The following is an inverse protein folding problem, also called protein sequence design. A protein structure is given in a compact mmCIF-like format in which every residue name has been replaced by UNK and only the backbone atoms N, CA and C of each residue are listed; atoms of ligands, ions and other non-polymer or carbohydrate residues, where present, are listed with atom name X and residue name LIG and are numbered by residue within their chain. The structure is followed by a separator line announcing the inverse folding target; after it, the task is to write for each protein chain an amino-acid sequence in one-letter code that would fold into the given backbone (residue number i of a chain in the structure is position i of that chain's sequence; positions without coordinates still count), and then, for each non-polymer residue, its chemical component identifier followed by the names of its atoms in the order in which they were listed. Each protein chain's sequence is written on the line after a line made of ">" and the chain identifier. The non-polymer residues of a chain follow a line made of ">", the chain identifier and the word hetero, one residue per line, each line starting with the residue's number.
data_IF_691559968890
#
_entry.id   IF_691559968890
#
_cell.length_a   1.000
_cell.length_b   1.000
_cell.length_c   1.000
_cell.angle_alpha   90.00
_cell.angle_beta   90.00
_cell.angle_gamma   90.00
#
_symmetry.space_group_name_H-M   'P 1'
#
loop_
_entity.id
_entity.type
_entity.pdbx_description
1 polymer ?
#
# COMPACT_ATOMS: atom_id res chain seq x y z
N UNK A 1 -4.93 9.85 -26.36
CA UNK A 1 -4.18 8.98 -25.66
C UNK A 1 -2.89 10.24 -25.35
N UNK A 2 -2.14 10.58 -24.32
CA UNK A 2 -1.16 11.41 -24.46
C UNK A 2 -0.01 10.80 -24.02
N UNK A 3 1.03 10.44 -24.51
CA UNK A 3 1.90 9.88 -23.48
C UNK A 3 2.44 10.68 -21.85
N UNK A 4 3.34 9.57 -20.95
CA UNK A 4 2.86 10.04 -19.68
C UNK A 4 4.54 9.09 -18.82
N UNK A 5 4.81 9.43 -18.17
CA UNK A 5 5.92 9.44 -17.66
C UNK A 5 5.55 7.84 -16.52
N UNK A 6 6.58 6.93 -16.41
CA UNK A 6 6.62 5.71 -16.04
C UNK A 6 6.53 5.77 -14.72
N UNK A 7 7.02 6.44 -14.03
CA UNK A 7 6.54 7.00 -12.60
C UNK A 7 4.93 6.75 -12.54
N UNK A 8 4.09 8.02 -13.45
CA UNK A 8 2.78 7.79 -13.37
C UNK A 8 2.40 6.49 -13.64
N UNK A 9 2.74 5.99 -14.72
CA UNK A 9 1.80 4.67 -14.99
C UNK A 9 1.86 3.39 -13.79
N UNK A 10 3.15 3.29 -13.37
CA UNK A 10 3.32 3.12 -12.31
C UNK A 10 2.78 2.75 -10.81
N UNK A 11 2.14 4.21 -10.80
CA UNK A 11 1.84 4.63 -9.72
C UNK A 11 0.10 4.01 -10.01
N UNK A 12 -0.38 3.97 -11.07
CA UNK A 12 -1.78 3.56 -11.12
C UNK A 12 -2.20 2.31 -11.19
N UNK A 13 -1.00 1.29 -11.69
CA UNK A 13 -1.00 -0.02 -12.29
C UNK A 13 -0.03 -0.98 -11.26
N UNK A 14 0.30 -0.54 -10.26
CA UNK A 14 1.47 -1.21 -9.58
C UNK A 14 0.25 -2.12 -9.02
N UNK A 15 -0.64 -2.05 -8.37
CA UNK A 15 -1.42 -2.90 -8.24
C UNK A 15 -2.38 -4.07 -9.03
N UNK A 16 -2.25 -3.94 -10.11
CA UNK A 16 -3.10 -4.38 -10.80
C UNK A 16 -1.78 -5.29 -12.07
N UNK A 17 -0.35 -5.15 -11.86
CA UNK A 17 0.23 -5.53 -12.63
C UNK A 17 0.94 -6.85 -12.16
N UNK A 18 1.17 -7.94 -12.95
CA UNK A 18 1.62 -9.30 -13.05
C UNK A 18 2.77 -8.89 -12.85
N UNK A 19 3.98 -9.17 -12.02
CA UNK A 19 5.37 -9.33 -11.94
C UNK A 19 5.80 -9.96 -12.57
N UNK A 20 5.29 -11.41 -12.85
CA UNK A 20 6.08 -12.24 -13.85
C UNK A 20 5.67 -11.89 -15.29
N UNK A 21 4.77 -11.14 -15.85
CA UNK A 21 4.56 -11.06 -17.21
C UNK A 21 5.46 -9.42 -17.36
N UNK A 22 5.49 -8.71 -16.69
CA UNK A 22 5.62 -7.30 -17.12
C UNK A 22 7.38 -7.00 -16.09
N UNK A 23 7.59 -7.91 -16.79
CA UNK A 23 9.29 -7.98 -15.92
C UNK A 23 10.25 -9.11 -16.25
N UNK A 24 9.67 -10.17 -16.34
CA UNK A 24 10.26 -11.44 -16.64
C UNK A 24 9.85 -11.90 -18.23
N UNK A 25 8.47 -12.11 -18.83
CA UNK A 25 8.68 -12.33 -19.71
C UNK A 25 8.45 -10.96 -21.37
N UNK A 26 8.57 -9.84 -20.80
CA UNK A 26 8.15 -8.49 -21.33
C UNK A 26 8.95 -7.28 -20.41
N UNK A 27 9.24 -6.04 -21.17
CA UNK A 27 9.34 -4.69 -21.04
C UNK A 27 8.36 -3.96 -22.07
N UNK A 28 7.77 -3.33 -20.73
CA UNK A 28 7.21 -2.03 -20.99
C UNK A 28 8.68 -1.03 -21.21
N UNK A 29 7.95 -0.42 -22.99
CA UNK A 29 8.97 0.87 -23.35
C UNK A 29 8.57 1.94 -23.28
N UNK A 30 6.85 1.73 -23.42
CA UNK A 30 6.00 3.41 -23.98
C UNK A 30 5.20 3.32 -23.25
N UNK A 31 4.27 4.72 -22.47
CA UNK A 31 3.31 4.39 -21.53
C UNK A 31 2.56 5.58 -21.74
N UNK A 32 1.26 5.41 -21.97
CA UNK A 32 0.26 6.43 -22.19
C UNK A 32 -1.18 6.92 -21.07
N UNK A 33 -1.86 7.77 -21.17
CA UNK A 33 -2.89 7.92 -21.17
C UNK A 33 -4.36 8.58 -21.53
N UNK A 34 -5.46 8.65 -21.58
CA UNK A 34 -6.42 9.54 -22.09
C UNK A 34 -6.41 10.41 -21.08
N UNK A 35 -6.53 11.62 -21.02
CA UNK A 35 -6.61 12.89 -20.35
C UNK A 35 -7.82 12.33 -18.93
N UNK A 36 -8.68 11.83 -18.81
CA UNK A 36 -8.92 11.92 -17.53
C UNK A 36 -8.49 10.05 -16.81
N UNK A 37 -7.80 9.79 -17.51
CA UNK A 37 -6.84 8.57 -17.19
C UNK A 37 -8.16 7.42 -17.00
N UNK A 38 -9.27 7.63 -17.94
CA UNK A 38 -10.38 6.37 -18.00
C UNK A 38 -9.35 5.25 -18.88
N UNK A 39 -8.18 5.54 -19.72
CA UNK A 39 -7.48 4.40 -20.18
C UNK A 39 -6.06 4.82 -19.90
N UNK A 40 -5.36 3.96 -19.52
CA UNK A 40 -4.07 3.59 -19.69
C UNK A 40 -3.72 2.74 -20.94
N UNK A 41 -2.39 2.92 -21.73
CA UNK A 41 -2.17 1.78 -22.53
C UNK A 41 -0.30 2.01 -22.28
N UNK A 42 0.16 0.89 -22.85
CA UNK A 42 1.95 0.68 -22.76
C UNK A 42 1.98 -0.27 -23.69
N UNK A 43 3.34 -0.05 -24.35
CA UNK A 43 3.58 -1.03 -25.37
C UNK A 43 4.68 -1.43 -24.78
N UNK A 44 4.88 -3.18 -24.84
CA UNK A 44 5.68 -3.97 -24.47
C UNK A 44 6.40 -4.26 -25.33
N UNK A 45 7.81 -5.11 -24.83
CA UNK A 45 8.68 -5.84 -25.84
C UNK A 45 8.90 -6.84 -25.39
N UNK A 46 8.46 -8.13 -26.11
CA UNK A 46 8.59 -9.63 -25.87
C UNK A 46 10.17 -10.26 -25.85
N UNK A 47 10.33 -11.14 -25.49
CA UNK A 47 11.71 -12.18 -25.47
C UNK A 47 11.80 -12.46 -26.95
N UNK A 48 11.28 -12.16 -28.24
CA UNK A 48 11.52 -12.62 -29.85
C UNK A 48 11.43 -10.96 -30.12
N UNK A 49 11.96 -9.92 -29.20
CA UNK A 49 11.44 -8.60 -29.60
C UNK A 49 10.77 -8.11 -30.53
N UNK A 50 9.54 -8.50 -30.05
CA UNK A 50 8.04 -8.23 -30.80
C UNK A 50 7.30 -7.10 -29.84
N UNK A 51 7.06 -6.03 -30.52
CA UNK A 51 6.12 -5.08 -29.76
C UNK A 51 4.39 -5.25 -29.76
N UNK A 52 4.21 -5.55 -28.85
CA UNK A 52 2.18 -5.73 -28.61
C UNK A 52 2.10 -4.39 -27.88
N UNK A 53 1.31 -3.76 -28.31
CA UNK A 53 0.40 -2.66 -27.05
C UNK A 53 -0.64 -3.18 -26.51
N UNK A 54 -0.85 -2.67 -25.28
CA UNK A 54 -1.62 -3.36 -23.89
C UNK A 54 -2.38 -2.11 -23.86
N UNK A 55 -3.98 -1.95 -23.78
CA UNK A 55 -4.83 -1.28 -23.47
C UNK A 55 -5.34 -1.55 -22.23
N UNK A 56 -5.44 -0.73 -20.82
CA UNK A 56 -5.71 -1.00 -19.83
C UNK A 56 -7.74 -0.28 -19.32
N UNK A 57 -8.18 -0.48 -18.98
CA UNK A 57 -9.50 0.30 -18.45
C UNK A 57 -9.67 -0.34 -16.65
N UNK A 58 -10.82 0.80 -16.41
CA UNK A 58 -10.94 -0.07 -14.96
C UNK A 58 -12.31 -0.44 -15.39
N UNK A 59 -11.93 -1.61 -13.97
CA UNK A 59 -13.52 -2.08 -14.06
C UNK A 59 -14.47 -1.73 -12.94
N UNK A 60 -15.46 -1.66 -12.29
CA UNK A 60 -16.71 -1.44 -11.97
C UNK A 60 -16.31 -1.33 -10.38
N UNK A 61 -15.09 -2.57 -10.20
CA UNK A 61 -14.46 -2.08 -8.94
C UNK A 61 -13.37 -0.78 -8.98
N UNK A 62 -13.48 -0.44 -9.61
CA UNK A 62 -12.04 0.80 -9.94
C UNK A 62 -10.77 0.21 -10.26
N UNK A 63 -10.52 -1.07 -10.45
CA UNK A 63 -9.65 -1.65 -10.61
C UNK A 63 -9.12 -1.62 -12.27
N UNK A 64 -7.85 -1.14 -12.78
CA UNK A 64 -7.16 -1.37 -14.27
C UNK A 64 -7.16 -2.90 -14.58
N UNK A 65 -7.35 -3.38 -15.97
CA UNK A 65 -7.27 -4.28 -16.37
C UNK A 65 -7.03 -4.57 -17.64
N UNK A 66 -6.31 -5.62 -18.23
CA UNK A 66 -6.42 -5.11 -20.00
C UNK A 66 -7.76 -5.39 -20.67
N UNK A 67 -8.11 -4.90 -21.37
CA UNK A 67 -9.25 -4.71 -21.68
C UNK A 67 -9.29 -5.16 -23.51
N UNK A 68 -7.87 -4.35 -24.06
CA UNK A 68 -7.46 -5.02 -25.11
C UNK A 68 -5.86 -4.93 -25.63
N UNK A 69 -5.60 -5.64 -26.51
CA UNK A 69 -4.45 -6.20 -26.64
C UNK A 69 -3.81 -6.63 -28.14
N UNK A 70 -3.02 -5.95 -28.82
CA UNK A 70 -2.57 -5.95 -30.21
C UNK A 70 -1.94 -7.55 -30.32
N UNK A 71 -1.75 -8.05 -31.57
CA UNK A 71 -1.40 -8.65 -31.91
C UNK A 71 0.25 -8.24 -31.86
N UNK A 72 1.55 -9.16 -32.24
CA UNK A 72 2.64 -8.83 -31.97
C UNK A 72 3.16 -8.16 -33.15
N UNK A 73 3.80 -6.65 -33.10
CA UNK A 73 4.59 -6.16 -34.45
C UNK A 73 6.05 -6.17 -34.69
N UNK A 74 6.58 -6.34 -35.69
CA UNK A 74 8.16 -5.91 -35.21
C UNK A 74 8.64 -4.64 -35.77
N UNK A 75 7.86 -3.82 -35.77
CA UNK A 75 8.30 -2.29 -35.47
C UNK A 75 7.27 -1.66 -34.42
N UNK A 76 7.94 -1.14 -33.36
CA UNK A 76 7.31 -0.02 -32.22
C UNK A 76 6.15 0.64 -32.95
N UNK A 77 6.49 1.23 -34.24
CA UNK A 77 5.75 2.30 -34.94
C UNK A 77 4.45 1.88 -35.11
N UNK A 78 4.03 0.27 -35.41
CA UNK A 78 3.03 -0.41 -36.32
C UNK A 78 1.88 -0.56 -34.73
N UNK A 79 2.77 -1.13 -33.41
CA UNK A 79 2.30 -1.18 -32.36
C UNK A 79 1.69 0.16 -31.60
N UNK A 80 2.33 1.43 -31.99
CA UNK A 80 1.88 2.38 -31.63
C UNK A 80 0.74 3.32 -32.63
N UNK A 81 0.85 2.90 -33.66
CA UNK A 81 -0.54 3.12 -34.85
C UNK A 81 -1.11 2.33 -34.42
N UNK A 82 -1.75 1.06 -34.19
CA UNK A 82 -2.64 0.31 -33.43
C UNK A 82 -3.21 0.97 -31.80
N UNK A 83 -2.31 0.86 -30.93
CA UNK A 83 -2.33 1.82 -30.03
C UNK A 83 -3.54 2.94 -29.93
N UNK A 84 -3.23 4.05 -30.86
CA UNK A 84 -4.11 5.02 -30.57
C UNK A 84 -5.17 4.54 -31.44
N UNK A 85 -5.56 4.13 -32.80
CA UNK A 85 -6.34 3.51 -33.32
C UNK A 85 -8.06 2.90 -32.49
N UNK A 86 -7.11 1.98 -31.75
CA UNK A 86 -8.11 1.21 -30.86
C UNK A 86 -8.37 1.74 -29.58
N UNK A 87 -7.45 2.89 -29.06
CA UNK A 87 -7.58 3.54 -27.66
C UNK A 87 -8.97 4.63 -28.16
N UNK A 88 -8.90 5.00 -29.60
CA UNK A 88 -9.79 6.27 -30.13
C UNK A 88 -11.00 5.39 -29.76
N UNK A 89 -11.50 4.06 -30.63
CA UNK A 89 -12.59 3.20 -30.84
C UNK A 89 -13.51 3.70 -29.29
N UNK A 90 -12.87 2.99 -28.25
CA UNK A 90 -12.94 2.95 -26.93
C UNK A 90 -13.14 4.53 -26.12
N UNK A 91 -12.68 5.39 -26.34
CA UNK A 91 -12.99 6.66 -26.22
C UNK A 91 -14.35 7.49 -27.09
N UNK A 92 -14.62 6.83 -27.86
CA UNK A 92 -15.71 7.56 -28.98
C UNK A 92 -17.17 6.51 -28.24
N UNK A 93 -16.71 5.46 -27.74
CA UNK A 93 -18.14 4.82 -27.18
C UNK A 93 -18.49 6.18 -25.80
N UNK A 94 -17.66 6.82 -25.22
CA UNK A 94 -17.75 7.32 -23.91
C UNK A 94 -17.88 6.13 -22.47
N UNK A 95 -17.47 5.27 -22.91
CA UNK A 95 -17.07 4.40 -21.62
C UNK A 95 -16.23 4.99 -20.93
N UNK A 96 -16.13 4.76 -19.73
CA UNK A 96 -15.21 4.91 -18.80
C UNK A 96 -14.74 3.99 -18.09
N UNK A 97 -15.92 2.93 -17.84
CA UNK A 97 -15.93 1.61 -17.38
C UNK A 97 -16.09 0.27 -17.72
N UNK A 98 -14.94 -0.29 -17.78
CA UNK A 98 -15.34 -1.15 -18.91
C UNK A 98 -15.03 -2.92 -17.78
N UNK A 99 -16.60 -2.96 -17.69
CA UNK A 99 -16.73 -4.35 -16.49
C UNK A 99 -16.08 -5.40 -17.00
N UNK A 100 -15.77 -6.54 -16.11
CA UNK A 100 -15.25 -8.00 -16.33
C UNK A 100 -16.26 -9.03 -16.29
N UNK A 101 -16.82 -8.10 -15.58
CA UNK A 101 -18.41 -9.06 -15.46
C UNK A 101 -18.43 -10.45 -13.83
N UNK A 102 -17.88 -9.82 -13.47
CA UNK A 102 -17.22 -10.69 -11.98
C UNK A 102 -17.01 -9.81 -10.85
N UNK A 103 -17.05 -8.27 -11.03
CA UNK A 103 -17.05 -7.63 -9.69
C UNK A 103 -17.56 -7.63 -8.86
N UNK A 104 -17.28 -7.54 -7.42
CA UNK A 104 -17.91 -7.38 -6.12
C UNK A 104 -19.06 -6.36 -6.26
N UNK A 105 -19.09 -5.58 -7.15
CA UNK A 105 -20.57 -4.56 -6.79
C UNK A 105 -20.46 -3.99 -4.77
N UNK A 106 -19.79 -4.11 -4.72
CA UNK A 106 -19.37 -3.90 -3.27
C UNK A 106 -17.85 -3.18 -2.72
N UNK A 107 -18.12 -2.14 -4.05
CA UNK A 107 -16.39 -1.41 -3.51
C UNK A 107 -16.57 -0.31 -2.74
N UNK A 108 -16.69 -0.32 -0.87
CA UNK A 108 -17.07 0.55 -0.27
C UNK A 108 -16.11 1.44 -0.34
N UNK A 109 -16.33 2.81 -0.41
CA UNK A 109 -15.38 3.82 -0.48
C UNK A 109 -15.02 3.99 1.32
N UNK A 110 -13.79 3.86 1.23
CA UNK A 110 -12.92 3.92 2.56
C UNK A 110 -13.68 5.42 3.33
N UNK A 111 -13.56 6.34 2.50
CA UNK A 111 -14.24 7.88 3.14
C UNK A 111 -15.85 7.84 3.54
N UNK A 112 -16.58 7.23 3.21
CA UNK A 112 -17.91 7.04 3.49
C UNK A 112 -17.88 6.59 4.74
N UNK A 113 -18.60 7.90 5.86
CA UNK A 113 -18.41 7.47 7.24
C UNK A 113 -19.56 5.89 7.28
N UNK A 114 -19.13 5.10 8.13
CA UNK A 114 -20.10 4.09 8.29
C UNK A 114 -20.17 4.40 9.93
N UNK A 115 -19.27 4.86 10.84
CA UNK A 115 -19.29 5.17 12.27
C UNK A 115 -20.20 6.14 12.87
N UNK A 116 -20.25 6.05 13.88
CA UNK A 116 -21.12 7.34 14.72
C UNK A 116 -19.62 8.10 14.65
N UNK A 117 -20.25 10.08 14.36
CA UNK A 117 -19.65 11.10 14.06
C UNK A 117 -18.57 11.16 15.65
N UNK A 118 -19.04 10.98 17.09
CA UNK A 118 -18.53 10.78 17.98
C UNK A 118 -17.10 10.54 18.57
N UNK A 119 -17.54 8.87 17.50
CA UNK A 119 -16.18 7.85 16.96
C UNK A 119 -15.40 7.86 16.21
N UNK A 120 -14.86 9.08 15.11
CA UNK A 120 -14.46 9.22 14.18
C UNK A 120 -13.03 9.55 14.86
N UNK A 121 -12.06 9.00 14.51
CA UNK A 121 -10.64 9.52 14.51
C UNK A 121 -10.33 10.72 13.49
N UNK A 122 -9.81 12.04 14.29
CA UNK A 122 -9.66 13.07 14.52
C UNK A 122 -8.81 13.02 12.74
N UNK A 123 -7.71 12.13 12.83
CA UNK A 123 -6.81 12.30 11.60
C UNK A 123 -7.81 11.49 10.47
N UNK A 124 -8.63 10.72 10.52
CA UNK A 124 -9.47 10.62 9.20
C UNK A 124 -10.22 11.93 9.23
N UNK A 125 -10.55 12.40 9.42
CA UNK A 125 -11.83 13.61 9.47
C UNK A 125 -10.62 14.45 8.38
N UNK A 126 -9.54 14.34 9.20
CA UNK A 126 -8.75 15.58 8.67
C UNK A 126 -8.63 15.48 6.91
N UNK A 127 -8.20 14.13 6.62
CA UNK A 127 -7.66 13.23 5.70
C UNK A 127 -8.87 13.25 4.95
N UNK A 128 -9.96 13.01 5.27
CA UNK A 128 -11.59 12.80 4.78
C UNK A 128 -12.26 14.60 4.31
N UNK A 129 -11.72 15.21 4.77
CA UNK A 129 -12.53 16.77 4.63
C UNK A 129 -11.69 17.68 4.35
N UNK A 130 -10.36 18.06 4.87
CA UNK A 130 -9.46 19.35 4.23
C UNK A 130 -9.10 18.56 3.01
N UNK A 131 -9.02 20.16 2.48
CA UNK A 131 -8.38 20.03 0.96
C UNK A 131 -6.71 19.94 1.11
N UNK A 132 -6.24 19.83 2.16
CA UNK A 132 -4.99 19.80 2.46
C UNK A 132 -4.36 18.10 1.97
N UNK A 133 -5.21 17.55 2.64
CA UNK A 133 -4.91 16.03 2.06
C UNK A 133 -5.60 15.51 1.28
N UNK A 134 -5.98 15.85 0.23
CA UNK A 134 -6.50 15.51 -1.07
C UNK A 134 -5.83 15.12 -1.65
N UNK A 135 -4.25 14.92 -1.95
CA UNK A 135 -3.64 14.18 -2.54
C UNK A 135 -3.44 13.19 -1.56
N UNK A 136 -3.26 12.94 -0.57
CA UNK A 136 -3.20 11.49 0.32
C UNK A 136 -4.76 10.65 0.09
N UNK A 137 -5.87 11.04 0.76
CA UNK A 137 -7.36 10.91 0.19
C UNK A 137 -7.31 9.81 -1.27
N UNK A 138 -6.92 10.95 -2.55
CA UNK A 138 -6.30 10.35 -3.62
C UNK A 138 -5.59 8.67 -3.99
N UNK A 139 -4.61 9.10 -2.98
CA UNK A 139 -3.60 8.04 -3.08
C UNK A 139 -4.34 6.36 -2.62
N UNK A 140 -4.84 7.00 -1.28
CA UNK A 140 -5.68 6.31 -0.40
C UNK A 140 -7.09 5.28 -1.19
N UNK A 141 -7.86 6.13 -1.86
CA UNK A 141 -8.93 6.01 -2.48
C UNK A 141 -8.35 4.69 -3.64
N UNK A 142 -7.00 4.87 -4.35
CA UNK A 142 -6.43 4.10 -5.33
C UNK A 142 -5.79 2.77 -4.81
N UNK A 143 -5.80 3.02 -3.29
CA UNK A 143 -4.84 1.45 -3.36
C UNK A 143 -6.56 0.65 -2.64
N UNK A 144 -7.11 1.43 -1.73
CA UNK A 144 -8.13 0.37 -1.03
C UNK A 144 -8.83 -0.32 -2.00
N UNK A 145 -8.91 -0.60 -3.28
CA UNK A 145 -9.88 -1.74 -4.26
C UNK A 145 -9.29 -2.87 -4.23
N UNK A 146 -7.59 -2.77 -4.44
CA UNK A 146 -7.16 -3.63 -4.07
C UNK A 146 -6.69 -4.30 -3.05
N UNK A 147 -6.62 -3.75 -1.26
CA UNK A 147 -6.98 -4.18 -0.78
C UNK A 147 -7.42 -4.87 0.23
N UNK A 148 -7.10 -7.06 0.39
CA UNK A 148 -7.93 -7.84 1.10
C UNK A 148 -7.89 -7.58 2.09
N UNK A 149 -9.63 -7.05 2.65
CA UNK A 149 -9.81 -6.87 4.03
C UNK A 149 -10.17 -8.19 4.57
N UNK A 150 -9.50 -8.91 5.23
CA UNK A 150 -9.68 -10.14 5.60
C UNK A 150 -10.52 -10.51 6.79
N UNK A 151 -10.38 -9.60 8.18
CA UNK A 151 -11.20 -9.85 9.00
C UNK A 151 -12.84 -9.18 8.92
N UNK A 152 -12.57 -7.94 7.82
CA UNK A 152 -14.28 -7.85 7.58
C UNK A 152 -14.28 -6.43 8.09
N UNK A 153 -13.09 -5.72 9.25
CA UNK A 153 -13.28 -4.89 10.27
C UNK A 153 -12.66 -3.70 9.45
N UNK A 154 -11.47 -3.42 8.30
CA UNK A 154 -10.90 -2.63 7.97
C UNK A 154 -11.55 -1.01 8.03
N UNK A 155 -12.44 -1.03 7.58
CA UNK A 155 -12.94 0.33 6.66
C UNK A 155 -13.17 0.80 8.66
N UNK A 156 -14.42 0.25 9.31
CA UNK A 156 -14.20 0.45 10.54
C UNK A 156 -13.22 1.05 11.36
N UNK A 157 -12.16 -0.06 11.65
CA UNK A 157 -11.06 0.71 12.38
C UNK A 157 -10.10 1.77 11.85
N UNK A 158 -10.20 1.71 10.05
CA UNK A 158 -9.54 2.79 9.83
C UNK A 158 -10.32 4.35 10.09
N UNK A 159 -11.79 3.94 10.46
CA UNK A 159 -12.58 5.74 10.43
C UNK A 159 -12.42 6.04 12.46
N UNK A 160 -11.92 4.54 13.35
CA UNK A 160 -11.67 4.83 14.29
C UNK A 160 -10.62 5.04 15.10
N UNK A 161 -10.37 4.33 16.44
CA UNK A 161 -8.93 3.92 16.87
C UNK A 161 -8.29 3.28 16.32
N UNK A 162 -8.67 2.53 15.25
CA UNK A 162 -7.56 1.78 14.51
C UNK A 162 -6.94 2.77 13.07
N UNK A 163 -7.14 3.65 13.50
CA UNK A 163 -6.53 4.20 12.06
C UNK A 163 -5.06 4.44 11.75
N UNK A 164 -3.99 4.60 12.70
CA UNK A 164 -2.77 4.44 12.58
C UNK A 164 -2.38 3.09 12.48
N UNK A 165 -3.43 1.98 12.70
CA UNK A 165 -2.33 1.28 12.23
C UNK A 165 -3.30 0.55 11.20
N UNK A 166 -4.10 1.12 10.80
CA UNK A 166 -5.00 0.32 9.37
C UNK A 166 -3.79 1.52 8.35
N UNK A 167 -3.92 2.39 8.66
CA UNK A 167 -2.99 3.25 7.67
C UNK A 167 -1.43 3.01 7.16
N UNK A 168 -0.89 2.20 8.63
CA UNK A 168 0.55 1.63 8.30
C UNK A 168 0.20 0.46 7.53
N UNK A 169 -0.68 -0.59 8.15
CA UNK A 169 -1.05 -1.69 7.19
C UNK A 169 -0.93 -1.18 5.00
N UNK A 170 -1.89 -0.41 5.24
CA UNK A 170 -1.91 0.24 3.85
C UNK A 170 -0.77 1.05 3.06
N UNK A 171 -0.38 1.68 4.17
CA UNK A 171 1.14 1.73 3.20
C UNK A 171 2.21 1.15 2.78
N UNK A 172 2.35 0.07 3.89
CA UNK A 172 3.15 -1.45 3.80
C UNK A 172 2.23 -2.59 2.28
N UNK A 173 1.61 -2.08 2.54
CA UNK A 173 0.95 -3.42 1.49
C UNK A 173 1.23 -2.65 -0.37
N UNK A 174 0.93 -0.88 -0.38
CA UNK A 174 1.34 -0.20 -1.29
C UNK A 174 2.86 -0.56 -1.61
N UNK A 175 3.48 0.01 -0.71
CA UNK A 175 5.23 -0.50 -0.75
C UNK A 175 6.01 -1.59 -1.10
N UNK A 176 5.22 -2.64 -0.58
CA UNK A 176 5.48 -4.17 -1.04
C UNK A 176 4.71 -4.53 -2.36
N UNK A 177 3.54 -3.85 -2.58
CA UNK A 177 3.54 -3.76 -3.94
C UNK A 177 4.36 -3.50 -5.31
N UNK A 178 4.58 -1.91 -5.37
CA UNK A 178 5.40 -1.34 -5.80
C UNK A 178 7.04 -1.84 -5.93
N UNK A 179 7.15 -2.56 -4.92
CA UNK A 179 8.47 -3.10 -4.75
C UNK A 179 8.62 -4.96 -5.47
N UNK A 180 7.11 -4.79 -5.94
CA UNK A 180 7.04 -6.07 -7.22
C UNK A 180 6.91 -7.74 -6.26
N UNK A 181 6.89 -7.43 -5.25
CA UNK A 181 6.68 -8.50 -3.99
C UNK A 181 5.30 -9.14 -4.54
N UNK A 182 5.50 -10.67 -4.35
CA UNK A 182 3.90 -11.66 -4.44
C UNK A 182 3.48 -11.45 -2.93
N UNK A 183 2.51 -10.86 -2.81
CA UNK A 183 1.84 -10.77 -1.37
C UNK A 183 0.86 -11.59 -1.58
N UNK A 184 0.51 -12.75 0.04
CA UNK A 184 -0.54 -13.74 -0.21
C UNK A 184 -0.90 -13.01 0.84
N UNK A 185 -1.92 -12.68 0.80
CA UNK A 185 -3.36 -12.09 1.75
C UNK A 185 -4.14 -13.17 2.39
N UNK A 186 -4.01 -14.68 2.17
CA UNK A 186 -5.48 -15.38 2.57
C UNK A 186 -5.35 -15.81 3.86
N UNK A 187 -4.86 -15.02 5.04
CA UNK A 187 -4.35 -15.30 6.53
C UNK A 187 -4.85 -14.44 6.94
N UNK A 188 -5.15 -14.36 8.81
CA UNK A 188 -5.68 -13.12 9.29
C UNK A 188 -4.41 -12.55 10.26
N UNK A 189 -3.48 -13.54 9.99
CA UNK A 189 -2.18 -13.39 11.13
C UNK A 189 -0.95 -14.05 10.36
N UNK A 190 0.45 -14.09 10.04
CA UNK A 190 1.02 -11.91 10.06
C UNK A 190 -0.07 -11.37 8.58
N UNK A 191 0.09 -9.92 8.61
CA UNK A 191 -0.31 -9.31 8.13
C UNK A 191 -0.57 -9.01 6.79
N UNK A 192 0.94 -9.71 6.36
CA UNK A 192 1.68 -9.66 5.44
C UNK A 192 2.98 -11.30 4.86
N UNK A 193 2.30 -12.48 3.98
CA UNK A 193 3.17 -12.64 3.66
C UNK A 193 3.78 -13.48 1.96
N UNK A 194 5.00 -12.46 2.17
CA UNK A 194 5.68 -12.32 1.21
C UNK A 194 5.90 -13.86 0.33
N UNK A 195 5.85 -14.00 -0.74
CA UNK A 195 5.96 -15.56 -1.93
C UNK A 195 7.67 -14.90 -2.16
N UNK A 196 8.49 -16.36 -1.72
CA UNK A 196 9.22 -15.53 -2.72
C UNK A 196 10.35 -17.16 -3.37
N UNK A 197 9.43 -17.88 -4.10
CA UNK A 197 9.83 -19.40 -4.47
C UNK A 197 10.16 -20.33 -3.15
N UNK A 198 11.28 -20.42 -2.98
CA UNK A 198 11.77 -21.34 -1.92
C UNK A 198 11.94 -21.04 -0.53
N UNK A 199 11.62 -19.96 -0.37
CA UNK A 199 11.56 -18.89 1.15
C UNK A 199 10.64 -18.00 1.00
N UNK A 200 9.90 -17.97 1.80
CA UNK A 200 8.90 -16.91 2.15
C UNK A 200 9.37 -15.93 3.16
N UNK A 201 8.55 -14.94 3.58
CA UNK A 201 8.88 -14.00 4.15
C UNK A 201 7.76 -13.21 5.22
N UNK A 202 7.58 -13.59 6.54
CA UNK A 202 6.37 -13.18 7.37
C UNK A 202 6.65 -11.94 7.72
N UNK A 203 5.44 -11.23 7.50
CA UNK A 203 5.89 -9.51 8.47
C UNK A 203 4.29 -8.85 8.77
N UNK A 204 4.68 -8.88 10.17
CA UNK A 204 3.58 -8.44 10.87
C UNK A 204 3.81 -6.87 11.36
N UNK A 205 2.86 -5.80 10.71
CA UNK A 205 2.84 -4.42 11.30
C UNK A 205 2.26 -4.04 12.95
N UNK A 206 3.61 -3.57 12.96
CA UNK A 206 3.37 -2.81 14.71
C UNK A 206 2.88 -1.13 14.46
N UNK A 207 3.02 -0.82 15.05
CA UNK A 207 2.36 0.69 15.54
C UNK A 207 2.64 1.28 16.78
N UNK A 208 3.61 2.27 17.20
CA UNK A 208 3.88 2.76 18.33
C UNK A 208 3.40 3.69 18.18
N UNK A 209 1.83 3.70 19.51
CA UNK A 209 1.11 5.10 19.45
C UNK A 209 1.18 5.61 20.49
N UNK A 210 0.34 7.00 20.65
CA UNK A 210 0.74 7.92 22.08
C UNK A 210 0.13 6.93 23.18
N UNK A 211 0.79 7.52 24.45
CA UNK A 211 -0.10 6.63 26.12
C UNK A 211 -1.22 6.84 25.90
N UNK A 212 -2.48 6.61 26.25
CA UNK A 212 -3.53 6.90 26.92
C UNK A 212 -3.75 7.73 28.13
N UNK A 213 -2.46 7.18 28.87
CA UNK A 213 -2.54 7.83 30.49
C UNK A 213 -1.46 8.73 30.29
N UNK A 214 -1.84 10.21 30.18
CA UNK A 214 -0.63 11.23 30.68
C UNK A 214 0.76 11.05 30.79
N UNK A 215 1.80 10.63 29.78
CA UNK A 215 2.75 10.68 29.58
C UNK A 215 3.08 12.22 29.70
N UNK A 216 3.95 12.30 30.54
CA UNK A 216 4.07 14.01 30.25
C UNK A 216 4.13 14.39 28.67
N UNK A 217 3.83 15.18 28.33
CA UNK A 217 3.81 15.79 27.09
C UNK A 217 5.28 15.77 27.11
N UNK A 218 5.92 15.24 25.83
CA UNK A 218 7.57 15.81 25.85
C UNK A 218 7.52 16.88 25.20
N UNK A 219 7.65 18.03 25.59
CA UNK A 219 7.70 19.54 24.91
C UNK A 219 8.81 19.64 24.36
N UNK A 220 9.17 19.09 22.97
CA UNK A 220 10.06 19.47 22.53
C UNK A 220 10.73 20.27 22.28
N UNK A 221 10.43 21.43 22.57
CA UNK A 221 11.15 22.69 23.00
C UNK A 221 12.13 23.22 24.03
N UNK A 222 11.76 22.36 24.79
CA UNK A 222 12.65 21.61 25.92
C UNK A 222 13.38 20.52 25.97
N UNK A 223 14.04 20.31 25.08
CA UNK A 223 14.53 18.84 25.13
C UNK A 223 16.01 19.28 24.75
N UNK A 224 16.73 19.39 25.77
CA UNK A 224 18.54 19.02 26.01
C UNK A 224 19.04 18.12 25.40
N UNK A 225 20.36 17.91 25.53
CA UNK A 225 20.87 16.61 25.18
C UNK A 225 20.68 15.46 26.04
N UNK A 226 21.24 15.67 27.19
CA UNK A 226 21.24 14.98 28.33
C UNK A 226 19.20 14.02 28.43
N UNK A 227 18.15 15.09 28.32
CA UNK A 227 16.98 14.96 28.48
C UNK A 227 16.78 14.03 27.54
N UNK A 228 17.28 14.30 25.91
CA UNK A 228 17.17 13.57 24.98
C UNK A 228 18.13 11.97 25.12
N UNK A 229 19.23 11.99 25.66
CA UNK A 229 19.38 10.49 26.48
C UNK A 229 18.84 9.59 27.29
N UNK A 230 18.44 10.39 28.53
CA UNK A 230 17.21 9.66 29.48
C UNK A 230 16.15 8.84 28.56
N UNK A 231 15.54 9.93 27.81
CA UNK A 231 14.34 9.51 26.76
C UNK A 231 14.72 8.42 25.83
N UNK A 232 15.63 8.10 25.03
CA UNK A 232 16.35 6.84 24.24
C UNK A 232 16.84 5.64 25.42
N UNK A 233 17.05 6.36 26.47
CA UNK A 233 17.89 4.71 27.30
C UNK A 233 16.98 4.47 28.13
N UNK A 234 15.59 5.04 28.74
CA UNK A 234 14.59 4.38 29.71
C UNK A 234 13.44 4.76 29.31
N UNK A 235 12.87 5.37 28.22
CA UNK A 235 11.56 5.07 27.55
C UNK A 235 11.26 4.99 26.50
N UNK A 236 11.93 5.18 25.54
CA UNK A 236 11.68 4.66 23.95
C UNK A 236 11.96 2.91 24.11
N UNK A 237 12.95 2.46 25.39
CA UNK A 237 12.61 0.86 24.95
C UNK A 237 11.50 0.30 24.93
N UNK A 238 11.07 0.88 26.19
CA UNK A 238 9.24 0.58 27.21
C UNK A 238 8.38 0.82 25.61
N UNK A 239 8.71 1.82 25.21
CA UNK A 239 7.19 2.31 24.32
C UNK A 239 7.61 1.35 22.99
N UNK A 240 8.29 1.08 22.13
CA UNK A 240 8.37 0.11 21.34
C UNK A 240 8.45 -1.40 22.34
N UNK A 241 9.17 -1.68 22.81
CA UNK A 241 9.21 -3.24 23.56
C UNK A 241 7.54 -3.58 23.88
N UNK A 242 6.87 -2.69 24.50
CA UNK A 242 5.72 -2.78 24.62
C UNK A 242 4.49 -3.94 23.42
N UNK A 243 4.64 -3.12 22.67
CA UNK A 243 3.81 -3.13 21.03
C UNK A 243 4.43 -5.09 20.72
N UNK A 244 5.94 -4.63 20.87
CA UNK A 244 6.28 -5.86 19.96
C UNK A 244 6.09 -7.10 21.16
N UNK A 245 6.54 -6.78 22.68
CA UNK A 245 5.76 -7.96 23.19
C UNK A 245 4.16 -8.51 23.50
N UNK A 246 3.69 -7.49 23.07
CA UNK A 246 2.68 -8.24 22.45
C UNK A 246 2.27 -9.22 21.42
N UNK A 247 2.97 -8.70 20.46
CA UNK A 247 3.25 -9.44 19.28
C UNK A 247 3.47 -10.73 19.41
N UNK A 248 4.80 -10.95 20.09
CA UNK A 248 5.41 -11.77 20.58
C UNK A 248 4.61 -12.87 21.51
N UNK A 249 3.35 -12.42 22.14
CA UNK A 249 2.46 -13.35 23.15
C UNK A 249 1.30 -12.97 22.97
N UNK A 250 1.44 -13.01 21.73
CA UNK A 250 -0.53 -12.95 21.17
C UNK A 250 -1.47 -13.71 22.24
N UNK A 251 -2.62 -13.43 22.68
CA UNK A 251 -3.65 -13.15 23.29
C UNK A 251 -4.87 -12.66 22.30
N UNK A 252 -5.81 -13.85 22.94
CA UNK A 252 -7.56 -13.32 22.56
C UNK A 252 -7.89 -11.73 23.16
N UNK A 253 -8.70 -11.76 23.17
CA UNK A 253 -9.66 -10.75 23.86
C UNK A 253 -9.89 -11.08 24.95
N UNK A 254 -9.97 -12.65 25.69
CA UNK A 254 -10.08 -13.26 27.06
C UNK A 254 -8.88 -13.20 27.26
N UNK A 255 -7.60 -13.00 26.80
CA UNK A 255 -6.45 -13.07 27.38
C UNK A 255 -5.94 -14.47 27.30
N UNK A 256 -6.61 -15.08 26.53
CA UNK A 256 -6.23 -16.95 26.07
C UNK A 256 -4.91 -16.54 25.43
N UNK A 257 -3.62 -17.38 25.59
CA UNK A 257 -2.27 -17.44 24.42
C UNK A 257 -3.15 -18.00 23.07
N UNK A 258 -3.06 -17.30 21.97
CA UNK A 258 -2.97 -17.84 20.42
C UNK A 258 -2.01 -18.19 20.16
N UNK A 259 -2.08 -18.97 18.79
CA UNK A 259 -0.96 -19.84 18.15
C UNK A 259 0.17 -18.78 18.02
N UNK A 260 1.94 -18.75 18.11
CA UNK A 260 2.73 -17.84 17.57
C UNK A 260 2.91 -17.71 16.18
N UNK A 261 3.30 -16.81 15.37
CA UNK A 261 3.63 -16.84 14.20
C UNK A 261 4.46 -17.83 13.20
N UNK A 262 5.49 -18.05 14.25
CA UNK A 262 6.38 -19.14 13.67
C UNK A 262 6.18 -20.55 14.20
N UNK A 263 4.75 -20.76 14.74
CA UNK A 263 4.51 -22.13 14.44
C UNK A 263 3.28 -22.53 13.93
N UNK A 264 2.81 -21.27 13.19
CA UNK A 264 1.60 -21.31 12.27
C UNK A 264 1.94 -22.18 11.37
N UNK A 265 1.07 -23.13 10.67
CA UNK A 265 1.52 -23.61 9.15
C UNK A 265 1.94 -23.45 8.24
N UNK A 266 1.43 -21.98 8.11
CA UNK A 266 2.01 -21.18 6.21
C UNK A 266 2.98 -20.46 6.88
N UNK A 267 3.48 -20.10 8.18
CA UNK A 267 4.43 -19.30 8.36
C UNK A 267 5.77 -19.84 9.13
N UNK A 268 5.70 -21.44 9.01
CA UNK A 268 6.62 -22.01 9.81
C UNK A 268 7.88 -22.49 9.01
N UNK A 269 9.16 -21.86 9.90
CA UNK A 269 10.49 -21.77 8.87
C UNK A 269 10.06 -20.64 8.30
N UNK A 270 9.45 -19.77 8.25
CA UNK A 270 9.26 -18.56 7.25
C UNK A 270 10.73 -17.35 8.12
N UNK A 271 11.15 -16.58 7.96
CA UNK A 271 11.96 -15.17 8.49
C UNK A 271 10.31 -14.52 9.43
N UNK A 272 10.37 -14.16 10.34
CA UNK A 272 9.66 -13.19 10.90
C UNK A 272 10.14 -11.44 10.87
N UNK A 273 9.74 -11.10 9.78
CA UNK A 273 9.63 -9.39 10.20
C UNK A 273 8.84 -8.34 11.43
N UNK A 274 9.12 -8.08 11.96
CA UNK A 274 7.94 -6.49 12.53
C UNK A 274 8.42 -5.34 11.75
N UNK A 275 7.24 -5.09 11.14
CA UNK A 275 7.28 -3.62 10.25
C UNK A 275 6.98 -2.52 11.58
N UNK A 276 7.63 -1.86 11.85
CA UNK A 276 6.80 -1.37 12.84
C UNK A 276 7.16 0.43 12.54
N UNK A 277 5.87 1.26 13.23
CA UNK A 277 5.63 2.82 12.54
C UNK A 277 5.61 3.25 13.70
N UNK A 278 6.25 4.44 13.73
CA UNK A 278 6.34 5.11 15.22
C UNK A 278 5.12 6.10 15.02
N UNK A 279 3.96 6.98 15.69
CA UNK A 279 2.69 7.31 16.22
C UNK A 279 2.92 8.16 17.63
N UNK A 280 4.08 7.81 18.05
CA UNK A 280 3.78 8.18 19.84
C UNK A 280 4.07 9.70 20.18
N UNK A 281 4.53 10.67 19.44
CA UNK A 281 4.08 11.61 19.51
C UNK A 281 4.22 12.67 18.18
N UNK A 282 3.70 13.75 18.31
CA UNK A 282 4.15 14.92 16.69
C UNK A 282 4.94 15.11 16.80
N UNK A 283 5.74 15.40 15.82
CA UNK A 283 6.80 16.28 15.55
C UNK A 283 8.46 15.76 16.50
N UNK A 284 8.16 14.50 16.73
CA UNK A 284 9.37 14.20 17.50
C UNK A 284 9.80 12.88 16.17
N UNK A 285 10.63 13.69 15.22
CA UNK A 285 11.65 12.77 14.55
C UNK A 285 12.79 12.65 15.60
N UNK A 286 13.04 11.45 16.46
CA UNK A 286 14.33 10.91 17.07
C UNK A 286 14.95 9.91 16.22
N UNK A 287 15.90 10.71 14.83
CA UNK A 287 16.91 10.18 14.34
C UNK A 287 17.41 9.36 15.39
N UNK A 288 17.65 7.88 14.95
CA UNK A 288 18.51 6.85 15.50
C UNK A 288 19.89 7.64 14.90
N UNK A 289 21.17 7.79 16.06
CA UNK A 289 22.46 8.32 15.35
C UNK A 289 22.63 6.95 14.69
N UNK A 290 22.43 7.17 13.31
CA UNK A 290 23.15 6.30 12.40
C UNK A 290 24.49 6.51 12.84
N UNK A 291 25.25 5.01 13.36
CA UNK A 291 26.33 4.49 12.54
C UNK A 291 26.58 4.64 11.31
N UNK A 292 27.86 5.80 10.86
CA UNK A 292 28.27 6.02 9.50
C UNK A 292 27.96 4.92 8.30
N UNK A 293 27.13 4.26 8.27
CA UNK A 293 26.97 3.10 7.28
C UNK A 293 25.40 2.85 6.99
N UNK A 294 24.64 3.77 7.61
CA UNK A 294 23.23 2.99 7.06
C UNK A 294 22.52 4.73 6.41
N UNK A 295 22.34 5.02 5.20
CA UNK A 295 21.63 5.80 4.68
C UNK A 295 20.01 4.90 4.10
N UNK A 296 19.49 4.93 4.89
CA UNK A 296 18.38 4.39 4.46
C UNK A 296 17.43 4.19 5.88
N UNK A 297 17.40 5.16 6.33
CA UNK A 297 15.60 5.57 7.15
C UNK A 297 15.31 7.22 7.29
N UNK A 298 15.43 7.85 5.61
CA UNK A 298 14.53 9.01 5.53
C UNK A 298 13.64 9.11 4.78
N UNK A 299 12.40 8.84 5.57
CA UNK A 299 11.20 9.09 4.77
C UNK A 299 11.00 10.82 5.40
N UNK A 300 11.45 12.04 4.31
CA UNK A 300 10.95 13.27 4.67
C UNK A 300 9.53 13.52 4.47
N UNK A 301 9.27 13.72 5.84
CA UNK A 301 7.65 14.33 6.22
C UNK A 301 8.07 16.07 5.76
N UNK A 302 7.55 16.60 4.32
CA UNK A 302 7.55 18.06 4.32
C UNK A 302 6.21 17.81 3.61
#
# INVERSE_FOLDING_TARGET
>A
MIPIRKERFEALIAYTRNPLAAGVLSKEVEWYASDNEALLATIIIDVDNEFTAIILGRDADLKYHCIDSSMPFEQINDARKNMFAESKKLLEDGESIFPRGNESNKTQNLFDVICAKEKLNPNFENIRSLKEYSSAREIIAEIMPHYKDVDGNFIKDFQTTGFDSRLWELYLFAYLTEERLFINRGYEAPDFLILNGSQNVAIEAVTVNASQKSDAEIEVEKLTPETIQELLRDYMPLKFGSPLFSKLNRKDKKGKPLEKYWEMKHTKGCPLVFAIADFHAEGLIISCPSSETSQSCLIPYK
#
